data_IF_758577308151
#
_entry.id   IF_758577308151
#
_cell.length_a   1.000
_cell.length_b   1.000
_cell.length_c   1.000
_cell.angle_alpha   90.00
_cell.angle_beta   90.00
_cell.angle_gamma   90.00
#
_symmetry.space_group_name_H-M   'P 1'
#
loop_
_entity.id
_entity.type
_entity.pdbx_description
1 polymer ?
#
# COMPACT_ATOMS: atom_id res chain seq x y z
N UNK A 1 4.99 65.85 -2.18
CA UNK A 1 4.23 64.54 -1.94
C UNK A 1 4.07 63.77 -2.97
N UNK A 2 4.46 62.33 -3.06
CA UNK A 2 5.40 61.61 -4.30
C UNK A 2 3.89 60.53 -4.29
N UNK A 3 3.28 60.14 -5.58
CA UNK A 3 2.29 59.32 -5.74
C UNK A 3 2.65 58.24 -6.49
N UNK A 4 2.67 56.83 -6.19
CA UNK A 4 2.72 55.69 -7.13
C UNK A 4 1.87 55.61 -8.12
N UNK A 5 1.53 55.46 -9.06
CA UNK A 5 0.59 55.11 -9.72
C UNK A 5 1.15 54.25 -10.76
N UNK A 6 0.44 53.49 -11.01
CA UNK A 6 0.16 52.02 -12.31
C UNK A 6 0.09 52.90 -13.78
N UNK A 7 0.59 52.02 -14.66
CA UNK A 7 0.67 52.36 -16.24
C UNK A 7 -0.28 52.89 -16.55
N UNK A 8 -1.75 52.25 -16.13
CA UNK A 8 -3.34 52.86 -16.50
C UNK A 8 -3.46 54.40 -15.81
N UNK A 9 -2.63 54.17 -14.77
CA UNK A 9 -3.20 55.50 -13.68
C UNK A 9 -2.49 56.93 -14.43
N UNK A 10 -0.96 56.38 -14.40
CA UNK A 10 -0.33 57.26 -15.66
C UNK A 10 -1.04 58.06 -16.86
N UNK A 11 -1.61 56.91 -17.80
CA UNK A 11 -1.78 57.30 -18.99
C UNK A 11 -2.85 58.24 -19.20
N UNK A 12 -4.07 57.84 -18.07
CA UNK A 12 -5.31 58.82 -17.33
C UNK A 12 -4.91 60.57 -17.27
N UNK A 13 -3.99 60.41 -16.98
CA UNK A 13 -3.41 61.99 -16.30
C UNK A 13 -3.68 62.59 -17.22
N UNK A 14 -2.67 63.00 -18.96
CA UNK A 14 -2.64 63.63 -19.71
C UNK A 14 -3.96 63.85 -19.98
N UNK A 15 -5.25 62.95 -20.27
CA UNK A 15 -5.82 62.88 -20.93
C UNK A 15 -7.32 63.62 -19.91
N UNK A 16 -7.21 63.52 -18.51
CA UNK A 16 -8.00 63.95 -17.39
C UNK A 16 -7.77 65.78 -17.57
N UNK A 17 -6.60 66.04 -18.00
CA UNK A 17 -5.79 67.35 -18.21
C UNK A 17 -6.17 68.02 -19.20
N UNK A 18 -6.61 67.56 -20.08
CA UNK A 18 -6.57 68.11 -21.37
C UNK A 18 -7.96 68.16 -21.78
N UNK A 19 -8.97 67.18 -20.91
CA UNK A 19 -10.19 67.50 -20.78
C UNK A 19 -11.03 68.90 -19.26
N UNK A 20 -10.09 69.56 -18.06
CA UNK A 20 -10.42 69.91 -17.65
C UNK A 20 -9.62 71.19 -18.89
N UNK A 21 -8.75 71.46 -19.32
CA UNK A 21 -8.60 72.55 -19.89
C UNK A 21 -8.86 72.89 -21.00
N UNK A 22 -10.16 71.89 -21.47
CA UNK A 22 -10.97 72.32 -22.31
C UNK A 22 -10.60 71.76 -23.33
N UNK A 23 -9.65 71.06 -23.72
CA UNK A 23 -8.48 71.14 -24.97
C UNK A 23 -9.22 69.63 -25.68
N UNK A 24 -10.07 68.75 -24.64
CA UNK A 24 -10.43 67.32 -25.35
C UNK A 24 -11.95 67.74 -24.86
N UNK A 25 -12.63 66.90 -25.60
CA UNK A 25 -13.78 66.58 -25.42
C UNK A 25 -13.94 65.45 -24.23
N UNK A 26 -15.01 65.29 -23.83
CA UNK A 26 -15.50 64.23 -22.70
C UNK A 26 -15.48 62.50 -23.34
N UNK A 27 -16.65 62.97 -25.09
CA UNK A 27 -16.97 62.06 -25.13
C UNK A 27 -15.69 61.25 -26.29
N UNK A 28 -14.30 62.27 -26.35
CA UNK A 28 -13.80 61.55 -27.16
C UNK A 28 -12.53 61.14 -25.91
N UNK A 29 -12.48 61.92 -24.91
CA UNK A 29 -11.68 61.44 -23.42
C UNK A 29 -12.23 59.85 -23.41
N UNK A 30 -13.42 59.53 -23.68
CA UNK A 30 -14.01 58.40 -22.83
C UNK A 30 -13.55 57.20 -24.16
N UNK A 31 -13.40 57.35 -25.29
CA UNK A 31 -13.71 56.67 -26.32
C UNK A 31 -11.68 56.07 -26.19
N UNK A 32 -10.73 57.16 -26.38
CA UNK A 32 -9.35 57.08 -25.74
C UNK A 32 -8.92 56.65 -24.73
N UNK A 33 -9.85 56.83 -23.64
CA UNK A 33 -9.32 55.71 -22.63
C UNK A 33 -10.17 54.69 -22.32
N UNK A 34 -11.00 53.96 -23.39
CA UNK A 34 -11.57 52.94 -23.19
C UNK A 34 -13.28 53.11 -21.85
N UNK A 35 -13.52 53.99 -21.50
CA UNK A 35 -14.44 54.66 -20.35
C UNK A 35 -15.98 54.89 -20.70
N UNK A 36 -17.03 55.30 -19.67
CA UNK A 36 -17.85 55.39 -20.25
C UNK A 36 -17.71 57.33 -20.30
N UNK A 37 -18.44 58.31 -20.52
CA UNK A 37 -18.26 59.18 -19.98
C UNK A 37 -18.69 59.85 -18.67
N UNK A 38 -19.48 58.77 -18.28
CA UNK A 38 -19.86 58.91 -16.75
C UNK A 38 -18.35 59.02 -15.59
N UNK A 39 -17.78 57.66 -16.44
CA UNK A 39 -16.48 57.37 -15.70
C UNK A 39 -15.46 58.69 -15.74
N UNK A 40 -15.29 58.91 -17.11
CA UNK A 40 -14.14 60.47 -16.96
C UNK A 40 -14.84 61.45 -16.15
N UNK A 41 -16.13 61.85 -15.98
CA UNK A 41 -16.69 62.95 -15.20
C UNK A 41 -16.26 62.82 -14.40
N UNK A 42 -16.23 61.12 -13.63
CA UNK A 42 -16.09 61.15 -11.96
C UNK A 42 -14.54 60.70 -11.79
N UNK A 43 -13.65 60.82 -12.97
CA UNK A 43 -12.24 60.83 -12.63
C UNK A 43 -11.64 62.49 -12.68
N UNK A 44 -12.19 63.39 -13.86
CA UNK A 44 -12.40 64.43 -13.46
C UNK A 44 -12.61 65.48 -12.10
N UNK A 45 -14.00 64.82 -11.44
CA UNK A 45 -14.27 65.46 -9.97
C UNK A 45 -13.14 65.27 -9.02
N UNK A 46 -12.44 64.22 -9.41
CA UNK A 46 -11.58 63.15 -8.18
C UNK A 46 -10.46 64.13 -8.56
N UNK A 47 -9.64 64.21 -9.94
CA UNK A 47 -8.67 65.24 -10.43
C UNK A 47 -8.83 66.58 -9.77
N UNK A 48 -10.09 66.92 -9.38
CA UNK A 48 -10.46 68.72 -9.12
C UNK A 48 -10.15 68.86 -7.73
N UNK A 49 -10.83 67.44 -7.08
CA UNK A 49 -10.67 67.75 -5.15
C UNK A 49 -8.85 67.39 -4.70
N UNK A 50 -8.04 66.35 -5.25
CA UNK A 50 -7.16 65.77 -4.94
C UNK A 50 -5.85 65.72 -6.39
N UNK A 51 -5.83 66.48 -7.15
CA UNK A 51 -5.21 66.59 -7.86
C UNK A 51 -4.79 65.01 -8.83
N UNK A 52 -3.63 64.55 -9.06
CA UNK A 52 -2.94 63.66 -9.69
C UNK A 52 -3.25 62.01 -8.66
N UNK A 53 -3.03 62.50 -7.21
CA UNK A 53 -3.22 61.27 -6.13
C UNK A 53 -5.52 61.12 -6.57
N UNK A 54 -5.59 62.20 -6.82
CA UNK A 54 -7.50 61.55 -7.53
C UNK A 54 -7.52 60.31 -8.25
N UNK A 55 -6.62 60.24 -9.10
CA UNK A 55 -6.73 59.25 -9.77
C UNK A 55 -6.10 57.78 -9.95
N UNK A 56 -4.91 58.06 -8.63
CA UNK A 56 -5.21 56.38 -7.82
C UNK A 56 -6.14 55.88 -7.83
N UNK A 57 -5.95 54.31 -7.55
CA UNK A 57 -7.10 53.54 -7.06
C UNK A 57 -7.54 53.96 -5.91
N UNK A 58 -8.79 54.19 -5.07
CA UNK A 58 -8.62 54.63 -3.62
C UNK A 58 -8.70 52.88 -2.81
N UNK A 59 -8.82 51.88 -3.58
CA UNK A 59 -8.67 50.39 -2.78
C UNK A 59 -6.89 50.09 -2.49
N UNK A 60 -6.12 51.20 -3.15
CA UNK A 60 -4.58 50.47 -2.96
C UNK A 60 -4.37 50.73 -1.39
N UNK A 61 -3.75 49.76 -0.75
CA UNK A 61 -3.43 49.31 0.27
C UNK A 61 -4.50 49.11 1.13
N UNK A 62 -5.64 49.21 1.43
CA UNK A 62 -6.81 48.69 1.65
C UNK A 62 -7.13 47.57 1.83
N UNK A 63 -7.10 46.30 2.87
CA UNK A 63 -7.71 45.30 2.48
C UNK A 63 -8.70 44.98 1.75
N UNK A 64 -8.76 43.72 1.29
CA UNK A 64 -10.22 43.30 0.19
C UNK A 64 -11.33 42.94 1.79
N UNK A 65 -12.57 43.31 1.08
CA UNK A 65 -13.67 42.88 1.56
C UNK A 65 -13.92 41.44 2.28
N UNK A 66 -12.72 40.76 1.70
CA UNK A 66 -13.30 39.31 2.03
C UNK A 66 -11.46 38.76 3.09
N UNK A 67 -11.07 39.69 3.60
CA UNK A 67 -9.83 39.10 3.96
C UNK A 67 -10.37 38.63 5.69
N UNK A 68 -9.94 37.10 5.30
CA UNK A 68 -9.69 36.71 6.71
C UNK A 68 -8.88 37.47 8.20
N UNK A 69 -9.31 37.09 9.39
CA UNK A 69 -9.37 38.05 10.46
C UNK A 69 -7.64 36.98 11.00
N UNK A 70 -6.87 38.04 11.22
CA UNK A 70 -5.65 37.59 11.53
C UNK A 70 -5.29 37.09 12.79
N UNK A 71 -6.82 36.78 13.68
CA UNK A 71 -6.40 36.34 14.57
C UNK A 71 -7.21 34.98 14.21
N UNK A 72 -7.91 34.38 13.60
CA UNK A 72 -8.47 33.43 12.75
C UNK A 72 -6.81 32.38 12.07
N UNK A 73 -6.11 33.60 11.21
CA UNK A 73 -4.97 33.37 10.39
C UNK A 73 -3.99 32.83 11.96
N UNK A 74 -4.01 33.13 12.94
CA UNK A 74 -2.88 33.54 13.55
C UNK A 74 -2.96 31.78 14.25
N UNK A 75 -3.97 31.17 14.62
CA UNK A 75 -4.61 30.13 15.44
C UNK A 75 -5.01 29.12 14.10
N UNK A 76 -5.25 29.26 12.79
CA UNK A 76 -5.01 28.39 12.10
C UNK A 76 -3.62 27.72 12.07
N UNK A 77 -2.35 28.61 11.56
CA UNK A 77 -1.11 28.71 11.61
C UNK A 77 -0.24 27.67 13.18
N UNK A 78 -0.94 27.89 14.14
CA UNK A 78 -0.66 27.34 15.25
C UNK A 78 -0.71 25.85 15.65
N UNK A 79 -2.42 25.52 14.96
CA UNK A 79 -2.70 24.19 14.69
C UNK A 79 -1.69 23.43 13.84
N UNK A 80 -1.38 24.12 12.58
CA UNK A 80 -0.77 23.57 11.65
C UNK A 80 0.32 22.89 12.19
N UNK A 81 1.36 24.13 13.37
CA UNK A 81 2.76 23.72 13.52
C UNK A 81 2.19 22.61 14.76
N UNK A 82 1.57 22.29 15.13
CA UNK A 82 1.23 21.27 16.26
C UNK A 82 1.01 20.20 15.88
N UNK A 83 -0.43 19.83 15.64
CA UNK A 83 -0.90 18.98 14.73
C UNK A 83 -0.94 18.48 13.32
N UNK A 84 -0.14 19.38 12.22
CA UNK A 84 -0.33 18.87 10.96
C UNK A 84 1.04 19.23 10.41
N UNK A 85 1.95 18.94 10.80
CA UNK A 85 3.63 18.99 10.50
C UNK A 85 3.60 17.72 9.20
N UNK A 86 4.25 18.87 7.84
CA UNK A 86 4.21 17.82 6.61
C UNK A 86 3.13 17.86 5.93
N UNK A 87 1.97 18.43 6.33
CA UNK A 87 0.54 18.00 5.81
C UNK A 87 0.83 19.20 4.50
N UNK A 88 0.81 18.57 3.23
CA UNK A 88 -0.24 19.25 2.43
C UNK A 88 -1.23 20.08 2.17
N UNK A 89 -1.05 21.56 1.56
CA UNK A 89 -2.71 22.44 1.72
C UNK A 89 -3.71 21.70 1.85
N UNK A 90 -3.94 21.21 0.68
CA UNK A 90 -5.45 20.06 0.42
C UNK A 90 -5.42 20.03 1.80
N UNK A 91 -4.55 18.52 2.45
CA UNK A 91 -5.39 17.44 3.31
C UNK A 91 -5.00 18.40 4.51
N UNK A 92 -4.37 19.36 4.72
CA UNK A 92 -4.56 20.25 5.59
C UNK A 92 -5.68 20.90 6.06
N UNK A 93 -6.16 21.73 4.82
CA UNK A 93 -7.58 22.39 4.81
C UNK A 93 -8.84 21.23 5.28
N UNK A 94 -8.40 20.26 4.87
CA UNK A 94 -9.77 19.19 4.83
C UNK A 94 -9.62 18.67 6.72
N UNK A 95 -8.71 18.68 6.71
CA UNK A 95 -8.25 18.11 8.51
C UNK A 95 -8.67 19.31 9.54
N UNK A 96 -8.21 20.84 9.24
CA UNK A 96 -8.86 21.83 9.64
C UNK A 96 -10.14 21.80 9.60
N UNK A 97 -11.24 21.46 8.38
CA UNK A 97 -12.57 21.31 8.50
C UNK A 97 -13.37 20.32 9.61
N UNK A 98 -12.85 19.11 9.04
CA UNK A 98 -13.06 17.86 10.13
C UNK A 98 -12.82 18.00 11.32
N UNK A 99 -11.70 18.42 12.03
CA UNK A 99 -11.41 18.12 13.60
C UNK A 99 -11.63 19.23 14.20
N UNK A 100 -11.33 20.89 13.78
CA UNK A 100 -11.89 21.86 14.34
C UNK A 100 -12.67 22.87 13.67
N UNK A 101 -13.58 22.43 12.62
CA UNK A 101 -14.68 23.02 12.16
C UNK A 101 -14.27 24.26 11.21
N UNK A 102 -13.13 24.32 11.14
CA UNK A 102 -12.28 25.32 10.01
C UNK A 102 -12.66 25.74 9.00
N UNK A 103 -13.57 25.95 7.99
CA UNK A 103 -13.34 26.19 6.38
C UNK A 103 -12.65 27.14 6.43
N UNK A 104 -11.52 26.71 5.35
CA UNK A 104 -10.92 27.87 4.90
C UNK A 104 -10.79 26.74 3.10
N UNK A 105 -10.40 28.33 2.24
CA UNK A 105 -10.14 27.83 1.11
C UNK A 105 -8.97 27.06 0.83
N UNK A 106 -8.28 26.01 0.16
CA UNK A 106 -7.00 25.48 0.07
C UNK A 106 -5.89 26.42 -0.51
N UNK A 107 -6.05 27.41 -1.30
CA UNK A 107 -5.22 28.29 -2.11
C UNK A 107 -5.18 29.08 -1.26
N UNK A 108 -5.83 29.73 -0.05
CA UNK A 108 -5.59 30.63 1.08
C UNK A 108 -4.71 29.86 1.37
N UNK A 109 -4.83 29.02 1.94
CA UNK A 109 -3.89 27.99 2.93
C UNK A 109 -2.66 27.93 2.61
N UNK A 110 -2.63 27.72 1.62
CA UNK A 110 -1.39 27.03 0.59
C UNK A 110 -0.35 28.69 0.49
N UNK A 111 -1.11 29.69 0.53
CA UNK A 111 -0.28 31.48 0.61
C UNK A 111 -0.05 31.48 1.90
N UNK A 112 -0.46 31.06 2.98
CA UNK A 112 -0.46 30.93 4.20
C UNK A 112 0.75 30.24 4.99
N UNK A 113 0.80 28.77 4.28
CA UNK A 113 1.84 28.14 4.63
C UNK A 113 2.96 28.11 4.16
N UNK A 114 2.83 28.77 2.66
CA UNK A 114 4.29 29.01 2.10
C UNK A 114 4.94 30.15 2.50
N UNK A 115 4.13 31.74 3.35
CA UNK A 115 4.57 32.55 3.46
C UNK A 115 5.22 32.26 5.13
N UNK A 116 4.50 31.57 5.82
CA UNK A 116 5.23 31.02 6.98
C UNK A 116 6.03 29.95 7.07
N UNK A 117 6.27 29.65 6.12
CA UNK A 117 7.65 28.26 5.86
C UNK A 117 7.45 26.95 6.10
N UNK A 118 5.76 26.49 6.15
CA UNK A 118 5.69 25.31 6.63
C UNK A 118 5.28 24.76 5.28
N UNK A 119 5.67 24.64 4.67
CA UNK A 119 5.27 24.87 3.08
C UNK A 119 5.79 24.76 2.19
N UNK A 120 6.16 24.04 1.23
CA UNK A 120 7.60 24.43 0.13
C UNK A 120 6.60 23.99 -1.22
N UNK A 121 5.90 24.63 -2.35
CA UNK A 121 5.76 24.29 -3.46
C UNK A 121 7.11 23.29 -4.32
N UNK A 122 6.48 22.08 -4.52
CA UNK A 122 6.76 20.75 -5.67
C UNK A 122 7.70 21.94 -6.89
N UNK A 123 8.38 21.99 -7.34
CA UNK A 123 9.19 22.66 -8.65
C UNK A 123 8.17 21.58 -9.60
N UNK A 124 7.88 22.30 -10.74
CA UNK A 124 6.87 21.66 -12.17
C UNK A 124 7.87 20.93 -12.62
N UNK A 125 7.07 19.78 -12.57
CA UNK A 125 8.12 18.77 -13.27
C UNK A 125 7.99 19.04 -14.65
N UNK A 126 9.11 18.54 -15.56
CA UNK A 126 9.05 19.12 -17.09
C UNK A 126 7.52 17.88 -17.60
N UNK A 127 6.82 18.19 -18.44
CA UNK A 127 5.68 17.35 -18.63
C UNK A 127 6.24 16.14 -20.02
N UNK A 128 5.95 15.11 -19.35
CA UNK A 128 5.87 13.71 -19.78
C UNK A 128 5.30 13.35 -20.77
N UNK A 129 5.84 13.06 -22.09
CA UNK A 129 4.92 12.30 -23.11
C UNK A 129 4.29 11.13 -23.05
N UNK A 130 3.25 11.17 -22.38
CA UNK A 130 2.97 9.07 -22.28
C UNK A 130 1.84 9.29 -23.41
N UNK A 131 1.84 7.59 -23.55
CA UNK A 131 0.70 7.03 -24.30
C UNK A 131 -0.50 6.91 -23.43
N UNK A 132 -1.37 7.26 -23.49
CA UNK A 132 -2.51 7.60 -22.44
C UNK A 132 -3.15 5.91 -22.62
N UNK A 133 -3.29 4.96 -21.47
CA UNK A 133 -3.82 4.00 -21.66
C UNK A 133 -5.24 4.26 -21.36
N UNK A 134 -6.30 3.62 -22.07
CA UNK A 134 -7.36 3.85 -21.60
C UNK A 134 -8.27 3.00 -20.02
N UNK A 135 -9.10 3.31 -19.32
CA UNK A 135 -9.61 2.45 -18.30
C UNK A 135 -10.57 1.44 -18.75
N UNK A 136 -10.25 0.38 -18.32
CA UNK A 136 -11.44 -0.20 -18.45
C UNK A 136 -12.97 0.53 -18.16
N UNK A 137 -14.01 -0.42 -19.03
CA UNK A 137 -15.57 0.54 -18.72
C UNK A 137 -15.95 0.37 -18.17
N UNK A 138 -16.03 -1.39 -17.01
CA UNK A 138 -16.34 -1.79 -15.40
C UNK A 138 -16.23 -1.81 -14.79
N UNK A 139 -17.03 -1.77 -13.10
CA UNK A 139 -15.78 -1.97 -12.54
C UNK A 139 -16.11 -3.35 -11.80
N UNK A 140 -15.21 -3.94 -11.68
CA UNK A 140 -14.65 -5.28 -11.52
C UNK A 140 -13.90 -6.33 -12.47
N UNK A 141 -13.50 -5.14 -13.84
CA UNK A 141 -13.13 -5.72 -14.86
C UNK A 141 -12.08 -6.14 -15.15
N UNK A 142 -11.35 -5.35 -14.40
CA UNK A 142 -9.14 -5.18 -14.02
C UNK A 142 -9.28 -4.82 -12.51
N UNK A 143 -8.08 -5.54 -11.47
CA UNK A 143 -7.83 -4.90 -10.82
C UNK A 143 -6.56 -4.99 -10.59
N UNK A 144 -5.93 -4.03 -10.41
CA UNK A 144 -4.81 -3.74 -10.58
C UNK A 144 -4.12 -3.99 -8.81
N UNK A 145 -3.09 -4.85 -9.06
CA UNK A 145 -2.58 -5.10 -7.71
C UNK A 145 -0.96 -4.83 -7.37
N UNK A 146 -0.57 -4.06 -6.52
CA UNK A 146 1.15 -4.08 -6.54
C UNK A 146 1.07 -4.02 -4.60
N UNK A 147 2.66 -4.43 -4.53
CA UNK A 147 3.45 -4.25 -2.85
C UNK A 147 3.86 -2.70 -3.19
N UNK A 148 3.38 -1.78 -1.95
CA UNK A 148 4.19 -1.21 -1.83
C UNK A 148 4.95 -0.49 0.14
N UNK A 149 6.59 -0.85 -0.74
CA UNK A 149 7.27 -0.52 0.50
C UNK A 149 7.86 1.02 1.27
N UNK A 150 7.66 1.05 1.99
CA UNK A 150 7.31 2.25 2.65
C UNK A 150 7.63 2.30 3.80
N UNK A 151 7.97 3.30 4.82
CA UNK A 151 8.09 4.00 6.43
C UNK A 151 6.60 4.15 6.53
N UNK A 152 5.54 3.44 6.66
CA UNK A 152 4.21 3.57 6.69
C UNK A 152 4.07 4.34 7.84
N UNK A 153 4.55 3.77 9.24
CA UNK A 153 4.10 4.38 10.39
C UNK A 153 5.69 5.76 11.12
N UNK A 154 6.55 6.14 9.68
CA UNK A 154 7.22 7.10 10.49
C UNK A 154 8.18 6.97 11.54
N UNK A 155 8.64 5.39 12.13
CA UNK A 155 9.61 4.98 12.59
C UNK A 155 8.57 4.46 14.75
N UNK A 156 7.37 4.97 14.20
CA UNK A 156 6.68 4.22 15.08
C UNK A 156 6.42 2.42 15.36
N UNK A 157 6.61 2.07 14.23
CA UNK A 157 6.85 0.48 14.29
C UNK A 157 8.06 0.24 12.59
N UNK A 158 8.35 -0.89 12.75
CA UNK A 158 9.25 -1.19 11.50
C UNK A 158 8.81 -1.05 10.46
N UNK A 159 9.58 -0.81 8.85
CA UNK A 159 9.16 -0.78 7.80
C UNK A 159 8.57 -2.08 7.20
N UNK A 160 7.51 -1.76 6.91
CA UNK A 160 6.91 -2.90 6.12
C UNK A 160 6.05 -2.82 4.96
N UNK A 161 5.51 -3.71 4.46
CA UNK A 161 4.42 -3.37 2.86
C UNK A 161 3.16 -3.35 2.97
N UNK A 162 2.49 -2.22 2.21
CA UNK A 162 0.94 -2.75 1.83
C UNK A 162 0.73 -2.69 0.66
N UNK A 163 0.02 -4.03 0.56
CA UNK A 163 -0.56 -4.93 -0.85
C UNK A 163 -1.83 -3.69 -0.80
N UNK A 164 -1.82 -3.57 -2.21
CA UNK A 164 -2.69 -2.44 -2.67
C UNK A 164 -3.89 -2.80 -3.93
N UNK A 165 -4.87 -2.97 -3.77
CA UNK A 165 -5.93 -3.24 -4.73
C UNK A 165 -6.65 -1.99 -5.72
N UNK A 166 -6.40 -1.79 -6.58
CA UNK A 166 -7.63 -0.83 -7.16
C UNK A 166 -8.10 -1.23 -8.42
N UNK A 167 -9.11 -0.88 -8.62
CA UNK A 167 -10.04 -1.05 -9.40
C UNK A 167 -9.61 0.60 -11.02
N UNK A 168 -8.88 -0.68 -11.82
CA UNK A 168 -8.78 -0.02 -13.07
C UNK A 168 -9.58 1.05 -14.01
N UNK A 169 -10.96 0.67 -13.73
CA UNK A 169 -12.19 1.76 -14.24
C UNK A 169 -12.74 3.05 -13.82
N UNK A 170 -12.80 2.79 -11.86
CA UNK A 170 -13.33 3.64 -11.39
C UNK A 170 -11.63 4.19 -10.32
N UNK A 171 -10.75 3.93 -10.32
CA UNK A 171 -9.64 4.11 -9.20
C UNK A 171 -10.18 3.98 -8.20
N UNK A 172 -11.04 2.98 -7.45
CA UNK A 172 -11.16 2.95 -6.60
C UNK A 172 -10.02 2.36 -5.44
N UNK A 173 -10.11 2.41 -4.36
CA UNK A 173 -9.13 1.74 -3.74
C UNK A 173 -10.31 0.36 -3.11
N UNK A 174 -10.43 -1.50 -3.54
CA UNK A 174 -10.83 -1.62 -3.79
C UNK A 174 -10.51 -2.96 -1.88
N UNK A 175 -9.36 -2.83 -2.05
CA UNK A 175 -8.68 -3.51 -0.63
C UNK A 175 -7.25 -3.19 -0.43
N UNK A 176 -6.99 -2.84 0.95
CA UNK A 176 -5.83 -2.99 1.68
C UNK A 176 -4.90 -3.18 2.50
N UNK A 177 -3.67 -4.10 2.43
CA UNK A 177 -3.41 -4.79 3.37
C UNK A 177 -2.20 -4.69 4.19
N UNK A 178 -1.39 -4.12 5.29
CA UNK A 178 -0.36 -4.08 5.70
C UNK A 178 0.20 -5.79 5.93
N UNK A 179 1.60 -6.07 5.48
CA UNK A 179 1.90 -6.88 5.68
C UNK A 179 3.90 -6.90 6.27
N UNK A 180 4.39 -7.80 7.04
CA UNK A 180 5.61 -7.29 7.09
C UNK A 180 7.08 -7.60 5.94
N UNK A 181 6.18 -8.15 5.17
CA UNK A 181 6.98 -8.65 3.61
C UNK A 181 6.21 -9.14 2.65
N UNK A 182 6.41 -8.85 1.45
CA UNK A 182 5.58 -9.19 0.06
C UNK A 182 5.69 -10.87 -0.27
N UNK A 183 5.00 -11.78 0.43
CA UNK A 183 5.39 -12.95 -0.12
C UNK A 183 3.94 -13.38 -0.57
N UNK A 184 3.68 -14.35 -1.02
CA UNK A 184 2.79 -15.30 -1.84
C UNK A 184 1.78 -15.36 -0.76
N UNK A 185 1.83 -15.96 -0.05
CA UNK A 185 1.25 -15.81 1.47
C UNK A 185 0.48 -14.66 1.84
N UNK A 186 0.80 -13.87 1.67
CA UNK A 186 0.30 -12.21 1.96
C UNK A 186 -0.31 -11.86 0.94
N UNK A 187 -0.32 -12.17 -0.16
CA UNK A 187 -1.21 -12.22 -1.22
C UNK A 187 -2.35 -12.73 -1.50
N UNK A 188 -2.10 -14.07 -0.76
CA UNK A 188 -3.36 -15.14 -0.90
C UNK A 188 -4.51 -14.65 0.23
N UNK A 189 -3.45 -14.11 1.23
CA UNK A 189 -4.63 -13.69 2.49
C UNK A 189 -5.31 -12.39 2.01
N UNK A 190 -4.55 -11.26 1.28
CA UNK A 190 -5.00 -10.15 0.67
C UNK A 190 -6.48 -10.37 -0.31
N UNK A 191 -5.91 -11.60 -0.91
CA UNK A 191 -7.01 -11.34 -2.07
C UNK A 191 -8.42 -12.65 -1.89
N UNK A 192 -7.48 -13.14 -0.58
CA UNK A 192 -9.29 -13.71 -0.13
C UNK A 192 -9.79 -13.13 0.55
N UNK A 193 -9.24 -12.13 1.39
CA UNK A 193 -9.96 -11.04 2.25
C UNK A 193 -10.97 -10.21 0.83
N UNK A 194 -10.31 -10.33 -0.55
CA UNK A 194 -11.12 -8.80 -1.18
C UNK A 194 -12.13 -9.84 -2.17
N UNK A 195 -11.82 -11.02 -1.97
CA UNK A 195 -12.93 -11.93 -2.46
C UNK A 195 -14.06 -12.19 -2.14
N UNK A 196 -13.92 -12.20 -0.58
CA UNK A 196 -14.94 -12.72 0.75
C UNK A 196 -16.14 -10.81 0.20
N UNK A 197 -15.52 -10.10 0.05
CA UNK A 197 -15.85 -8.72 0.21
C UNK A 197 -16.65 -8.32 -1.00
N UNK A 198 -15.70 -8.57 -2.02
CA UNK A 198 -16.02 -8.28 -2.99
C UNK A 198 -16.66 -8.57 -4.53
N UNK A 199 -16.53 -10.33 -4.04
CA UNK A 199 -16.82 -11.12 -5.17
C UNK A 199 -15.33 -11.58 -5.91
N UNK A 200 -15.46 -12.81 -6.88
CA UNK A 200 -14.65 -12.68 -7.85
C UNK A 200 -14.48 -11.92 -9.21
N UNK A 201 -13.06 -10.84 -9.61
CA UNK A 201 -13.17 -9.87 -10.33
C UNK A 201 -12.69 -10.44 -11.88
N UNK A 202 -13.10 -10.02 -13.13
CA UNK A 202 -12.55 -11.08 -14.24
C UNK A 202 -10.86 -11.31 -14.45
N UNK A 203 -10.32 -10.06 -14.57
CA UNK A 203 -8.94 -10.61 -14.19
C UNK A 203 -8.29 -9.43 -12.91
N UNK A 204 -7.10 -10.03 -12.70
CA UNK A 204 -6.00 -8.87 -11.24
C UNK A 204 -4.62 -8.53 -12.66
N UNK A 205 -4.08 -7.59 -12.52
CA UNK A 205 -3.10 -7.12 -13.51
C UNK A 205 -2.10 -6.57 -12.04
N UNK A 206 -1.04 -7.07 -12.50
CA UNK A 206 0.40 -7.49 -11.60
C UNK A 206 1.51 -6.86 -12.29
N UNK A 207 2.50 -6.94 -11.66
CA UNK A 207 4.30 -6.61 -12.29
C UNK A 207 4.64 -8.47 -12.66
N UNK A 208 5.80 -8.50 -12.55
CA UNK A 208 6.50 -9.63 -12.99
C UNK A 208 6.93 -9.94 -11.70
N UNK A 209 6.57 -9.71 -10.77
CA UNK A 209 7.58 -9.84 -9.33
C UNK A 209 7.03 -11.66 -9.38
N UNK A 210 8.54 -12.14 -8.78
CA UNK A 210 7.91 -13.89 -8.42
C UNK A 210 7.13 -14.13 -8.00
N UNK A 211 6.07 -13.91 -7.36
CA UNK A 211 4.98 -14.19 -6.68
C UNK A 211 4.02 -14.73 -8.01
N UNK A 212 3.78 -13.99 -9.06
CA UNK A 212 3.16 -14.05 -10.07
C UNK A 212 3.68 -14.56 -11.08
N UNK A 213 5.04 -14.75 -11.32
CA UNK A 213 5.72 -15.17 -12.32
C UNK A 213 6.21 -16.23 -11.80
N UNK A 214 6.45 -17.52 -12.64
CA UNK A 214 7.90 -18.37 -13.05
C UNK A 214 9.13 -18.08 -13.31
N UNK A 215 9.79 -17.89 -12.71
CA UNK A 215 11.14 -17.81 -13.42
C UNK A 215 11.31 -18.98 -14.79
N UNK A 216 12.39 -18.66 -15.66
CA UNK A 216 12.61 -19.35 -16.88
C UNK A 216 13.11 -20.95 -16.30
N UNK A 217 14.00 -21.30 -15.65
CA UNK A 217 14.96 -21.94 -15.06
C UNK A 217 13.64 -22.74 -13.75
N UNK A 218 12.52 -22.58 -13.67
CA UNK A 218 11.64 -23.16 -12.87
C UNK A 218 10.57 -23.51 -13.90
N UNK A 219 10.40 -22.91 -14.44
CA UNK A 219 8.97 -23.37 -15.89
C UNK A 219 9.03 -24.42 -15.81
N UNK A 220 10.08 -25.49 -15.87
CA UNK A 220 10.25 -26.72 -16.35
C UNK A 220 9.82 -27.96 -15.41
N UNK A 221 9.53 -27.07 -13.97
CA UNK A 221 9.02 -28.18 -13.63
C UNK A 221 7.19 -27.87 -12.65
N UNK A 222 6.92 -26.59 -12.86
CA UNK A 222 4.97 -26.27 -12.48
C UNK A 222 4.78 -25.64 -13.54
N UNK A 223 5.58 -24.55 -13.87
CA UNK A 223 4.68 -23.26 -15.03
C UNK A 223 4.30 -22.62 -14.47
N UNK A 224 3.54 -22.62 -13.19
CA UNK A 224 2.65 -21.85 -12.79
C UNK A 224 3.48 -21.48 -10.81
N UNK A 225 3.16 -20.30 -10.48
CA UNK A 225 3.35 -20.05 -9.17
C UNK A 225 2.02 -20.58 -8.32
N UNK A 226 2.14 -20.77 -7.01
CA UNK A 226 0.94 -21.07 -5.74
C UNK A 226 -0.56 -19.81 -6.02
N UNK A 227 0.34 -18.76 -6.64
CA UNK A 227 -0.83 -17.68 -6.30
C UNK A 227 -1.59 -17.64 -7.45
N UNK A 228 -0.43 -18.00 -8.77
CA UNK A 228 -1.62 -17.83 -10.17
C UNK A 228 -2.67 -18.79 -10.15
N UNK A 229 -2.07 -20.38 -9.52
CA UNK A 229 -2.58 -21.41 -9.23
C UNK A 229 -4.10 -21.08 -8.62
N UNK A 230 -3.91 -20.62 -7.57
CA UNK A 230 -4.87 -19.96 -6.40
C UNK A 230 -6.22 -19.10 -7.69
N UNK A 231 -5.86 -18.46 -8.62
CA UNK A 231 -6.50 -17.75 -8.93
C UNK A 231 -7.41 -18.89 -10.18
N UNK A 232 -6.20 -19.47 -11.01
CA UNK A 232 -6.78 -20.12 -11.96
C UNK A 232 -8.09 -21.55 -11.56
N UNK A 233 -7.74 -21.62 -10.21
CA UNK A 233 -9.03 -22.19 -9.42
C UNK A 233 -10.22 -21.58 -9.48
N UNK A 234 -10.61 -20.35 -9.23
CA UNK A 234 -11.25 -19.52 -9.08
C UNK A 234 -11.52 -18.56 -10.29
N UNK A 235 -11.53 -18.90 -11.26
CA UNK A 235 -11.15 -18.55 -13.32
C UNK A 235 -11.04 -16.76 -12.79
N UNK A 236 -10.32 -16.66 -12.31
CA UNK A 236 -10.18 -15.42 -12.10
C UNK A 236 -8.48 -15.66 -13.07
N UNK A 237 -8.66 -14.48 -14.35
CA UNK A 237 -7.64 -14.32 -15.26
C UNK A 237 -6.09 -13.54 -13.74
N UNK A 238 -5.05 -14.06 -14.81
CA UNK A 238 -3.79 -12.95 -14.04
C UNK A 238 -3.35 -12.19 -15.00
N UNK A 239 -3.03 -11.34 -15.36
CA UNK A 239 -2.00 -10.24 -16.77
C UNK A 239 -0.94 -10.01 -15.50
N UNK A 240 0.24 -10.14 -15.93
CA UNK A 240 1.72 -9.40 -15.74
C UNK A 240 1.77 -8.12 -16.74
N UNK A 241 2.10 -6.77 -16.52
CA UNK A 241 2.18 -6.34 -17.04
C UNK A 241 3.82 -6.18 -17.49
N UNK A 242 3.82 -5.86 -18.68
CA UNK A 242 4.94 -5.58 -19.59
C UNK A 242 6.07 -4.75 -19.08
N UNK A 243 5.00 -3.42 -18.88
CA UNK A 243 6.13 -2.44 -18.46
C UNK A 243 5.28 -1.23 -17.25
N UNK A 244 5.89 -0.58 -16.92
CA UNK A 244 5.16 0.24 -15.89
C UNK A 244 4.47 0.95 -15.50
N UNK A 245 4.42 1.73 -17.03
CA UNK A 245 3.67 2.60 -17.47
C UNK A 245 2.08 2.23 -17.42
N UNK A 246 2.12 0.56 -17.73
CA UNK A 246 0.87 0.04 -17.55
C UNK A 246 0.17 0.07 -16.06
N UNK A 247 0.75 -0.11 -15.10
CA UNK A 247 0.37 0.36 -13.37
C UNK A 247 0.01 1.84 -13.32
N UNK A 248 -0.07 2.27 -13.85
CA UNK A 248 -0.04 3.87 -13.66
C UNK A 248 -1.14 4.35 -12.66
N UNK A 249 -2.38 3.61 -12.31
CA UNK A 249 -3.13 3.66 -11.87
C UNK A 249 -2.65 2.98 -9.89
N UNK A 250 -2.14 2.43 -10.18
CA UNK A 250 -2.07 1.79 -8.77
C UNK A 250 -0.71 2.77 -8.46
N UNK A 251 0.27 2.95 -9.23
CA UNK A 251 1.49 3.46 -8.53
C UNK A 251 0.71 4.97 -8.44
N UNK A 252 0.05 5.53 -8.96
CA UNK A 252 -0.40 7.16 -8.52
C UNK A 252 -1.56 6.86 -7.41
N UNK A 253 -2.35 5.66 -6.92
CA UNK A 253 -2.58 5.27 -6.20
C UNK A 253 -1.87 5.39 -4.98
N UNK A 254 -0.60 4.55 -5.08
CA UNK A 254 0.92 4.73 -4.41
C UNK A 254 1.21 5.63 -4.06
N UNK A 255 1.26 6.94 -4.59
CA UNK A 255 1.96 7.98 -3.98
C UNK A 255 1.07 8.90 -3.53
N UNK A 256 0.13 8.93 -3.64
CA UNK A 256 -1.15 9.25 -3.12
C UNK A 256 -1.41 9.08 -1.39
N UNK A 257 -1.44 7.29 -1.45
CA UNK A 257 -1.05 6.97 -0.50
C UNK A 257 0.28 6.93 0.47
N UNK A 258 0.84 6.99 0.07
CA UNK A 258 2.65 7.45 0.85
C UNK A 258 2.61 9.13 1.74
N UNK A 259 1.37 10.14 0.75
CA UNK A 259 1.08 10.84 1.43
C UNK A 259 0.16 11.18 2.57
N UNK A 260 -1.09 10.79 2.07
CA UNK A 260 -2.24 10.57 3.07
C UNK A 260 -2.26 9.33 4.23
N UNK A 261 -1.96 8.10 3.35
CA UNK A 261 -2.57 7.22 4.73
C UNK A 261 -1.47 7.49 5.23
N UNK A 262 0.37 7.63 5.51
CA UNK A 262 0.99 7.66 6.74
C UNK A 262 0.87 8.73 7.60
N UNK A 263 0.21 9.84 7.56
CA UNK A 263 0.02 11.34 8.08
C UNK A 263 -1.82 11.21 8.92
N UNK A 264 -2.44 10.41 8.03
CA UNK A 264 -3.51 10.03 9.01
C UNK A 264 -3.57 9.23 9.88
N UNK A 265 -2.73 7.82 9.57
CA UNK A 265 -2.25 6.94 10.52
C UNK A 265 -1.75 7.16 11.67
N UNK A 266 -0.94 8.62 11.58
CA UNK A 266 -0.16 9.78 12.66
C UNK A 266 -1.16 10.14 13.48
N UNK A 267 -2.63 10.83 12.80
CA UNK A 267 -3.42 11.54 13.30
C UNK A 267 -4.58 10.68 14.64
N UNK A 268 -4.43 9.55 14.06
CA UNK A 268 -5.06 8.15 14.94
C UNK A 268 -4.18 7.53 15.70
N UNK A 269 -3.26 8.08 15.83
CA UNK A 269 -2.27 7.02 16.80
C UNK A 269 -1.85 5.53 16.66
N UNK A 270 -2.26 5.01 15.30
CA UNK A 270 -1.97 4.30 14.80
C UNK A 270 -0.46 3.38 14.76
N UNK A 271 0.31 2.42 15.58
CA UNK A 271 1.29 1.88 15.62
C UNK A 271 1.75 0.54 15.31
N UNK A 272 0.94 0.38 14.83
CA UNK A 272 1.11 -1.33 14.16
C UNK A 272 0.43 -2.53 13.11
N UNK A 273 0.81 -3.08 12.33
CA UNK A 273 0.18 -3.75 11.49
C UNK A 273 -1.45 -3.82 11.59
N UNK A 274 -1.65 -5.12 13.07
CA UNK A 274 -3.05 -4.82 13.00
C UNK A 274 -3.75 -4.11 13.32
N UNK A 275 -3.83 -3.33 14.12
CA UNK A 275 -4.12 -1.84 14.32
C UNK A 275 -4.68 -1.15 12.93
N UNK A 276 -3.48 -0.79 12.08
CA UNK A 276 -3.74 -0.70 10.79
C UNK A 276 -4.70 -1.07 10.12
N UNK A 277 -4.41 -2.33 10.11
CA UNK A 277 -5.30 -3.66 8.95
C UNK A 277 -6.60 -3.32 9.22
N UNK A 278 -7.33 -2.91 10.74
CA UNK A 278 -8.52 -2.93 11.39
C UNK A 278 -8.65 -1.61 10.58
N UNK A 279 -8.41 -1.02 11.35
CA UNK A 279 -8.58 0.79 10.65
C UNK A 279 -8.55 0.92 9.34
N UNK A 280 -7.80 0.17 8.39
CA UNK A 280 -8.30 0.57 6.81
C UNK A 280 -9.46 0.93 6.17
N UNK A 281 -10.39 -0.02 6.41
CA UNK A 281 -11.79 -0.26 6.03
C UNK A 281 -12.33 1.58 5.98
N UNK A 282 -11.81 1.87 7.27
CA UNK A 282 -12.68 3.10 7.74
C UNK A 282 -12.08 4.10 6.24
N UNK A 283 -10.94 3.92 6.40
CA UNK A 283 -9.47 4.67 5.30
C UNK A 283 -10.42 4.52 4.23
N UNK A 284 -10.44 3.41 3.74
CA UNK A 284 -10.82 3.33 1.99
C UNK A 284 -12.25 3.75 2.21
N UNK A 285 -13.06 3.58 2.50
CA UNK A 285 -14.52 4.47 2.49
C UNK A 285 -14.61 5.93 2.11
N UNK A 286 -13.67 6.48 3.22
CA UNK A 286 -13.27 8.04 3.13
C UNK A 286 -12.19 8.44 1.81
N UNK A 287 -11.32 7.53 1.68
CA UNK A 287 -10.41 7.44 -0.23
C UNK A 287 -11.26 7.69 -0.82
N UNK A 288 -12.96 6.73 -1.39
CA UNK A 288 -13.05 6.16 -2.58
C UNK A 288 -14.34 7.59 -2.22
N UNK A 289 -14.58 8.06 -1.49
CA UNK A 289 -15.92 9.59 -1.26
C UNK A 289 -15.21 10.44 -2.31
N UNK A 290 -13.88 10.40 -1.83
CA UNK A 290 -13.06 11.53 -2.20
C UNK A 290 -12.43 11.63 -3.95
N UNK A 291 -11.90 10.22 -3.83
CA UNK A 291 -11.05 10.07 -5.27
C UNK A 291 -12.31 9.21 -6.17
N UNK A 292 -12.36 8.52 -6.02
CA UNK A 292 -13.21 7.75 -7.14
C UNK A 292 -14.23 8.06 -7.90
N UNK A 293 -13.87 7.45 -9.29
CA UNK A 293 -15.22 8.06 -10.34
C UNK A 293 -16.11 7.22 -10.49
N UNK A 294 -16.87 7.92 -10.93
CA UNK A 294 -18.24 6.33 -12.00
C UNK A 294 -17.37 5.67 -12.61
N UNK A 295 -17.72 4.06 -13.04
CA UNK A 295 -17.56 3.39 -13.82
C UNK A 295 -18.12 4.53 -15.29
N UNK A 296 -17.54 3.88 -16.31
CA UNK A 296 -18.32 4.29 -17.88
C UNK A 296 -19.67 3.76 -17.82
N UNK A 297 -19.80 2.58 -17.60
CA UNK A 297 -21.11 1.63 -17.07
C UNK A 297 -21.73 1.39 -15.99
N UNK A 298 -22.73 1.11 -15.69
CA UNK A 298 -22.58 0.99 -14.14
C UNK A 298 -22.55 0.02 -13.66
N UNK A 299 -22.68 -1.03 -14.97
CA UNK A 299 -22.61 -2.49 -14.33
C UNK A 299 -21.04 -3.20 -13.54
N UNK A 300 -21.47 -3.40 -12.50
CA UNK A 300 -20.26 -4.76 -11.68
C UNK A 300 -20.12 -6.31 -12.62
N UNK A 301 -18.75 -6.17 -12.66
CA UNK A 301 -18.80 -7.89 -13.27
C UNK A 301 -17.95 -8.63 -11.86
N UNK A 302 -17.89 -8.21 -11.30
CA UNK A 302 -17.86 -9.43 -9.77
C UNK A 302 -18.67 -10.02 -10.01
N UNK A 303 -17.81 -11.32 -10.24
CA UNK A 303 -18.73 -12.89 -10.35
C UNK A 303 -18.94 -13.27 -8.56
N UNK A 304 -20.44 -13.98 -8.40
CA UNK A 304 -20.53 -14.41 -6.79
C UNK A 304 -19.34 -15.31 -6.77
N UNK A 305 -18.98 -15.99 -5.53
CA UNK A 305 -18.53 -16.56 -4.93
C UNK A 305 -19.33 -17.70 -4.56
N UNK A 306 -18.99 -18.96 -5.46
CA UNK A 306 -19.42 -20.27 -5.23
C UNK A 306 -18.89 -21.16 -4.27
N UNK A 307 -18.13 -21.28 -3.84
CA UNK A 307 -16.96 -21.74 -3.32
C UNK A 307 -17.59 -21.29 -1.13
N UNK A 308 -17.70 -22.60 -1.08
CA UNK A 308 -17.43 -22.70 0.88
C UNK A 308 -16.28 -21.73 1.01
N UNK A 309 -16.55 -21.47 2.55
CA UNK A 309 -15.31 -20.72 3.25
C UNK A 309 -14.08 -21.74 3.38
N UNK A 310 -14.29 -22.94 3.72
CA UNK A 310 -13.57 -23.96 3.55
C UNK A 310 -12.62 -24.22 2.67
N UNK A 311 -13.56 -24.49 1.28
CA UNK A 311 -12.79 -24.71 -0.22
C UNK A 311 -11.87 -23.50 -0.62
N UNK A 312 -12.39 -22.55 0.03
CA UNK A 312 -11.73 -20.66 -0.51
C UNK A 312 -10.44 -20.87 0.75
N UNK A 313 -10.52 -21.48 1.44
CA UNK A 313 -9.03 -21.71 2.51
C UNK A 313 -8.51 -22.56 1.73
N UNK A 314 -8.97 -23.35 0.82
CA UNK A 314 -8.22 -24.66 0.63
C UNK A 314 -7.37 -24.25 -0.81
N UNK A 315 -8.13 -23.42 -1.69
CA UNK A 315 -7.91 -22.48 -2.65
C UNK A 315 -6.83 -21.65 -2.32
N UNK A 316 -6.63 -21.01 -1.21
CA UNK A 316 -5.58 -19.97 -0.81
C UNK A 316 -4.57 -20.72 0.07
N UNK A 317 -4.57 -21.55 0.47
CA UNK A 317 -3.29 -22.92 1.05
C UNK A 317 -2.18 -22.75 -0.29
N UNK A 318 -1.12 -22.99 0.37
CA UNK A 318 0.00 -23.35 -0.15
C UNK A 318 -0.17 -25.00 -0.47
N UNK A 319 -0.25 -25.39 -1.98
CA UNK A 319 -0.33 -26.94 -2.19
C UNK A 319 0.84 -27.45 -3.02
N UNK A 320 1.45 -28.69 -2.47
CA UNK A 320 2.22 -29.37 -2.68
C UNK A 320 1.91 -30.83 -3.20
N UNK A 321 2.31 -32.02 -4.20
CA UNK A 321 2.45 -32.82 -4.36
C UNK A 321 3.39 -33.40 -3.40
N UNK A 322 3.24 -34.31 -2.99
CA UNK A 322 3.97 -35.56 -2.57
C UNK A 322 3.81 -36.91 -2.98
N UNK A 323 4.93 -37.60 -3.00
CA UNK A 323 4.39 -39.01 -2.95
C UNK A 323 4.81 -39.82 -1.71
N UNK A 324 3.57 -40.61 -1.54
CA UNK A 324 3.88 -41.85 0.04
C UNK A 324 4.55 -42.21 -0.18
N UNK A 325 5.82 -43.17 0.42
CA UNK A 325 6.36 -44.42 0.84
C UNK A 325 5.52 -45.80 0.93
N UNK A 326 6.47 -46.23 0.38
CA UNK A 326 5.86 -48.31 1.22
C UNK A 326 5.62 -48.09 2.42
N UNK A 327 6.38 -47.09 3.73
CA UNK A 327 6.81 -47.14 4.96
C UNK A 327 5.72 -45.97 5.46
N UNK A 328 4.49 -45.52 4.44
CA UNK A 328 3.49 -44.82 4.89
C UNK A 328 4.47 -42.98 5.29
N UNK A 329 5.63 -43.20 4.61
CA UNK A 329 6.41 -41.49 5.06
C UNK A 329 6.94 -40.80 3.63
N UNK A 330 6.66 -39.39 4.27
CA UNK A 330 7.21 -38.54 2.91
C UNK A 330 7.90 -37.62 3.87
N UNK A 331 8.34 -36.68 2.65
CA UNK A 331 8.71 -35.56 2.95
C UNK A 331 8.79 -33.91 2.70
N UNK A 332 8.15 -33.13 3.73
CA UNK A 332 7.59 -31.96 3.05
C UNK A 332 8.61 -30.95 4.03
N UNK A 333 9.09 -29.67 3.50
CA UNK A 333 9.81 -28.55 4.19
C UNK A 333 10.86 -29.31 5.61
N UNK A 334 11.86 -30.11 4.39
CA UNK A 334 12.58 -31.02 5.60
C UNK A 334 12.43 -31.98 6.74
N UNK A 335 11.10 -31.67 6.49
CA UNK A 335 10.23 -32.95 8.17
C UNK A 335 10.12 -33.83 7.00
N UNK A 336 10.31 -35.13 8.25
CA UNK A 336 9.88 -36.30 7.70
C UNK A 336 8.33 -37.02 8.45
N UNK A 337 7.50 -36.96 8.13
CA UNK A 337 6.11 -37.56 8.54
C UNK A 337 5.83 -38.83 7.95
N UNK A 338 5.22 -39.33 8.52
CA UNK A 338 4.54 -40.40 9.09
C UNK A 338 2.96 -40.24 9.31
N UNK A 339 2.78 -41.16 8.15
CA UNK A 339 1.02 -41.36 8.07
C UNK A 339 0.54 -42.37 8.98
N UNK A 340 -0.69 -42.25 9.58
CA UNK A 340 -1.06 -43.59 10.64
C UNK A 340 -1.23 -44.87 9.83
N UNK A 341 -0.37 -45.88 9.93
CA UNK A 341 -0.40 -47.27 9.66
C UNK A 341 -1.64 -47.65 9.73
N UNK A 342 -2.70 -47.55 9.05
CA UNK A 342 -3.97 -47.70 9.06
C UNK A 342 -4.20 -48.96 7.41
N UNK A 343 -5.17 -49.76 7.59
CA UNK A 343 -5.04 -50.79 6.43
C UNK A 343 -5.73 -50.02 4.82
N UNK A 344 -6.36 -48.66 5.69
CA UNK A 344 -6.53 -47.89 4.13
C UNK A 344 -5.65 -47.05 3.92
N UNK A 345 -4.72 -46.80 4.48
CA UNK A 345 -3.17 -45.87 4.56
C UNK A 345 -2.46 -46.71 3.36
N UNK A 346 -1.97 -48.47 4.13
CA UNK A 346 -1.44 -48.84 3.30
C UNK A 346 -1.94 -48.67 1.96
N UNK A 347 -2.74 -48.91 1.32
CA UNK A 347 -3.27 -49.01 0.23
C UNK A 347 -3.08 -48.61 -0.71
N UNK A 348 -2.77 -46.68 -0.16
CA UNK A 348 -2.48 -45.86 -1.03
C UNK A 348 -1.24 -45.66 -1.13
N UNK A 349 -0.07 -46.46 -0.48
CA UNK A 349 1.88 -46.28 -0.25
C UNK A 349 2.11 -46.38 -1.99
N UNK A 350 2.72 -45.73 -2.04
CA UNK A 350 3.02 -45.24 -3.64
C UNK A 350 2.50 -43.91 -4.59
N UNK A 351 1.27 -44.26 -3.96
CA UNK A 351 0.15 -42.57 -4.31
C UNK A 351 0.73 -40.87 -3.71
N UNK A 352 0.16 -40.50 -4.89
CA UNK A 352 0.49 -39.04 -4.71
C UNK A 352 -0.55 -38.45 -3.47
N UNK A 353 0.08 -38.01 -2.45
CA UNK A 353 -0.72 -36.86 -1.89
C UNK A 353 -0.98 -35.84 -2.06
N UNK A 354 -1.72 -34.93 -1.33
CA UNK A 354 -1.34 -33.10 -1.53
C UNK A 354 -1.30 -32.76 -0.17
N UNK A 355 -0.22 -32.03 0.02
CA UNK A 355 0.21 -30.75 1.76
C UNK A 355 -0.70 -29.35 1.10
N UNK A 356 -1.41 -29.20 1.87
CA UNK A 356 -2.16 -27.89 1.78
C UNK A 356 -1.66 -27.36 3.31
N UNK A 357 -0.76 -26.26 2.87
CA UNK A 357 0.05 -25.41 3.78
C UNK A 357 -0.74 -23.87 3.80
N UNK A 358 -1.61 -23.78 4.95
CA UNK A 358 -2.46 -23.01 5.52
C UNK A 358 -1.62 -21.01 5.56
N UNK A 359 -2.14 -20.61 5.44
CA UNK A 359 -1.49 -18.80 6.11
C UNK A 359 -1.30 -18.81 7.59
N UNK A 360 -2.21 -19.44 8.28
CA UNK A 360 -2.41 -19.53 9.56
C UNK A 360 -0.78 -20.20 10.41
N UNK A 361 -0.73 -21.20 9.24
CA UNK A 361 1.06 -22.08 9.65
C UNK A 361 0.12 -23.65 9.85
N UNK A 362 -1.01 -24.16 10.14
CA UNK A 362 -1.32 -25.15 9.68
C UNK A 362 -1.29 -25.96 8.54
N UNK A 363 -0.94 -27.03 8.98
CA UNK A 363 -0.02 -27.99 7.83
C UNK A 363 -1.12 -29.15 7.95
N UNK A 364 -2.25 -29.73 6.87
CA UNK A 364 -3.12 -30.75 6.25
C UNK A 364 -2.93 -32.02 4.91
N UNK A 365 -2.73 -33.19 5.31
CA UNK A 365 -2.02 -33.90 4.07
C UNK A 365 -3.46 -34.49 3.85
N UNK A 366 -4.07 -34.21 2.39
CA UNK A 366 -4.97 -35.06 1.76
C UNK A 366 -4.62 -36.23 0.97
N UNK A 367 -5.20 -37.20 0.31
CA UNK A 367 -5.45 -38.02 -0.69
C UNK A 367 -7.43 -38.19 -1.10
N UNK A 368 -7.16 -37.43 -2.12
CA UNK A 368 -8.57 -37.09 -2.43
C UNK A 368 -9.21 -35.90 -1.55
N UNK A 369 -10.11 -36.51 -0.89
CA UNK A 369 -11.26 -35.64 -0.40
C UNK A 369 -10.79 -35.74 1.19
N UNK A 370 -10.07 -36.89 1.39
CA UNK A 370 -9.64 -37.78 2.48
C UNK A 370 -8.63 -37.23 3.41
N UNK A 371 -9.03 -36.01 4.78
CA UNK A 371 -7.29 -35.89 5.63
C UNK A 371 -6.93 -37.10 5.87
N UNK A 372 -5.32 -37.04 6.03
CA UNK A 372 -4.40 -38.21 6.39
C UNK A 372 -4.04 -37.30 7.90
N UNK A 373 -3.67 -38.30 8.87
CA UNK A 373 -3.09 -38.44 10.49
C UNK A 373 -2.36 -38.55 10.07
N UNK A 374 -0.94 -37.77 10.82
CA UNK A 374 0.31 -37.96 10.40
C UNK A 374 0.80 -37.70 12.10
N UNK A 375 2.44 -37.90 12.46
CA UNK A 375 3.14 -37.78 12.93
C UNK A 375 4.54 -37.20 12.60
N UNK A 376 5.12 -36.15 13.24
CA UNK A 376 6.00 -35.68 12.80
C UNK A 376 7.32 -36.45 13.58
N UNK A 377 7.97 -36.46 12.54
CA UNK A 377 9.85 -36.89 12.75
C UNK A 377 10.66 -35.77 13.33
N UNK A 378 11.24 -34.91 13.97
CA UNK A 378 12.06 -34.59 14.60
C UNK A 378 12.87 -35.28 14.06
N UNK A 379 14.01 -35.36 13.19
CA UNK A 379 15.35 -36.01 13.16
C UNK A 379 16.35 -35.33 14.72
N UNK A 380 15.84 -34.81 15.13
CA UNK A 380 16.52 -34.06 16.89
C UNK A 380 15.87 -34.62 18.03
N UNK A 381 14.42 -34.94 17.75
CA UNK A 381 13.72 -35.86 19.01
C UNK A 381 13.93 -37.58 18.77
N UNK A 382 14.05 -37.99 17.96
CA UNK A 382 14.02 -39.28 17.60
C UNK A 382 15.46 -40.15 18.57
N UNK A 383 16.26 -39.42 19.46
CA UNK A 383 16.76 -40.25 20.38
C UNK A 383 16.06 -40.57 21.67
N UNK A 384 14.75 -40.94 22.05
CA UNK A 384 14.19 -41.19 22.95
C UNK A 384 14.33 -42.95 22.83
N UNK A 385 15.16 -43.53 23.26
CA UNK A 385 16.11 -45.24 22.95
C UNK A 385 14.73 -46.03 23.33
N UNK A 386 13.85 -45.92 23.71
CA UNK A 386 12.86 -46.99 24.06
C UNK A 386 11.52 -47.42 22.98
N UNK A 387 11.82 -47.11 22.23
CA UNK A 387 10.83 -47.47 20.92
C UNK A 387 11.45 -47.79 19.71
N UNK A 388 12.61 -48.01 19.25
CA UNK A 388 13.54 -48.35 18.28
C UNK A 388 13.47 -49.82 18.00
N UNK A 389 13.47 -50.74 17.56
CA UNK A 389 13.10 -51.89 17.21
C UNK A 389 15.12 -51.86 16.70
N UNK A 390 15.27 -52.65 17.67
CA UNK A 390 17.43 -52.60 17.27
C UNK A 390 17.40 -53.23 15.70
N UNK A 391 17.55 -52.06 15.40
CA UNK A 391 18.28 -52.39 13.44
C UNK A 391 19.45 -52.09 13.54
N UNK A 392 20.64 -52.89 14.02
CA UNK A 392 21.68 -53.06 14.24
C UNK A 392 22.57 -52.44 12.94
N UNK A 393 22.45 -52.01 11.81
CA UNK A 393 22.94 -51.47 10.47
C UNK A 393 22.42 -50.00 10.81
N UNK A 394 21.45 -49.49 11.63
CA UNK A 394 20.76 -48.43 11.44
C UNK A 394 21.77 -47.28 12.28
N UNK A 395 22.44 -47.97 13.50
CA UNK A 395 23.30 -47.44 14.78
C UNK A 395 24.57 -46.72 13.44
N UNK A 396 25.30 -47.93 12.71
CA UNK A 396 26.05 -47.50 11.99
C UNK A 396 26.34 -46.57 11.34
N UNK A 397 24.96 -46.69 10.60
CA UNK A 397 24.72 -45.45 9.67
C UNK A 397 24.83 -44.00 10.16
N UNK A 398 24.24 -43.82 10.77
CA UNK A 398 23.92 -43.07 11.46
C UNK A 398 24.80 -42.00 12.20
N UNK A 399 26.09 -42.98 13.09
CA UNK A 399 27.09 -42.45 13.25
C UNK A 399 28.18 -42.23 12.25
N UNK A 400 28.41 -42.77 10.99
CA UNK A 400 29.08 -42.52 10.12
C UNK A 400 28.41 -41.12 8.81
N UNK A 401 27.16 -40.59 9.10
CA UNK A 401 26.39 -39.63 8.51
C UNK A 401 27.03 -38.28 9.84
N UNK A 402 27.24 -38.62 10.76
CA UNK A 402 27.30 -37.61 12.08
C UNK A 402 28.90 -37.26 11.93
N UNK A 403 29.46 -38.39 11.56
CA UNK A 403 31.07 -38.05 11.55
C UNK A 403 31.46 -37.17 10.31
N UNK A 404 30.71 -37.87 9.40
CA UNK A 404 30.73 -36.71 7.96
C UNK A 404 30.66 -35.38 7.98
N UNK A 405 29.21 -35.30 8.85
CA UNK A 405 29.04 -34.42 9.22
C UNK A 405 29.72 -33.37 9.54
N UNK A 406 30.16 -33.65 11.02
CA UNK A 406 31.05 -32.92 11.79
C UNK A 406 32.60 -32.84 10.89
N UNK A 407 32.87 -33.58 9.95
CA UNK A 407 34.07 -33.67 9.42
C UNK A 407 33.81 -31.90 8.13
N UNK A 408 32.75 -32.13 7.56
CA UNK A 408 32.08 -31.07 6.43
C UNK A 408 31.99 -29.71 7.11
N UNK A 409 31.30 -29.35 8.45
CA UNK A 409 31.71 -28.55 9.30
C UNK A 409 33.32 -28.14 9.46
N UNK A 410 33.78 -28.97 10.02
CA UNK A 410 35.25 -28.67 10.43
C UNK A 410 36.13 -28.01 9.34
N UNK A 411 35.65 -28.83 8.21
CA UNK A 411 36.37 -28.09 7.07
C UNK A 411 35.69 -27.11 6.56
N UNK A 412 34.92 -26.34 7.12
CA UNK A 412 34.59 -24.78 6.50
C UNK A 412 33.92 -24.92 5.13
N UNK A 413 33.38 -25.98 4.32
CA UNK A 413 32.96 -26.14 3.36
C UNK A 413 31.53 -25.72 2.91
N UNK A 414 30.87 -25.58 4.21
CA UNK A 414 29.48 -24.85 4.38
C UNK A 414 29.38 -23.66 4.16
N UNK A 415 29.19 -23.17 2.71
CA UNK A 415 28.49 -21.45 2.35
C UNK A 415 26.96 -21.61 3.10
N UNK A 416 27.08 -21.23 3.94
CA UNK A 416 25.04 -20.86 4.51
C UNK A 416 24.64 -20.31 3.10
N UNK A 417 23.31 -21.17 2.99
CA UNK A 417 22.16 -21.09 1.93
C UNK A 417 22.11 -19.63 2.35
N UNK A 418 22.45 -18.14 1.61
CA UNK A 418 21.89 -17.43 2.43
C UNK A 418 19.92 -17.05 2.43
N UNK A 419 19.33 -18.10 1.87
CA UNK A 419 17.91 -18.51 1.32
C UNK A 419 17.28 -19.08 2.30
N UNK A 420 17.94 -18.91 3.71
CA UNK A 420 16.17 -20.16 5.03
C UNK A 420 15.61 -19.04 4.51
N UNK A 421 14.48 -19.83 4.47
CA UNK A 421 12.86 -19.39 4.55
C UNK A 421 12.45 -18.24 5.86
N UNK A 422 12.28 -16.92 6.12
CA UNK A 422 11.99 -16.32 7.13
C UNK A 422 11.23 -17.16 8.11
N UNK A 423 9.93 -17.87 8.05
CA UNK A 423 9.46 -18.85 8.03
C UNK A 423 10.14 -19.46 9.69
N UNK A 424 11.67 -20.10 9.09
CA UNK A 424 11.92 -21.46 10.09
C UNK A 424 12.54 -19.98 11.42
N UNK A 425 12.72 -18.75 11.22
CA UNK A 425 13.27 -18.10 11.68
C UNK A 425 12.20 -17.65 13.09
N UNK A 426 10.70 -17.19 12.19
CA UNK A 426 9.55 -17.00 12.63
C UNK A 426 9.20 -18.17 13.73
N UNK A 427 9.17 -19.47 13.62
CA UNK A 427 9.00 -20.55 13.88
C UNK A 427 10.30 -20.90 15.36
N UNK A 428 11.08 -20.62 15.07
CA UNK A 428 12.52 -20.53 15.74
C UNK A 428 12.40 -20.06 17.28
N UNK A 429 11.73 -18.51 16.50
CA UNK A 429 11.86 -17.63 17.75
C UNK A 429 10.31 -17.67 18.40
N UNK A 430 8.98 -18.21 18.03
CA UNK A 430 7.98 -18.73 18.90
C UNK A 430 8.24 -19.86 19.54
N UNK A 431 8.83 -21.08 19.20
CA UNK A 431 9.51 -21.72 19.77
C UNK A 431 10.55 -21.39 21.32
N UNK A 432 10.87 -20.07 21.21
CA UNK A 432 11.79 -19.56 21.99
C UNK A 432 11.44 -19.15 22.89
N UNK A 433 10.09 -18.36 22.51
CA UNK A 433 8.99 -17.80 23.40
C UNK A 433 8.46 -19.04 24.19
N UNK A 434 7.67 -20.19 23.95
CA UNK A 434 7.18 -21.24 24.50
C UNK A 434 7.84 -21.68 25.46
N UNK A 435 9.00 -22.29 25.25
CA UNK A 435 10.15 -22.98 25.87
C UNK A 435 11.65 -22.15 26.42
N UNK A 436 11.32 -21.32 27.72
CA UNK A 436 12.35 -20.30 27.67
C UNK A 436 13.34 -21.23 28.70
N UNK A 437 13.77 -22.79 28.74
CA UNK A 437 14.64 -23.38 28.67
C UNK A 437 15.62 -23.65 27.12
N UNK A 438 15.19 -23.10 26.56
CA UNK A 438 15.80 -23.48 25.09
C UNK A 438 16.67 -22.16 24.74
N UNK A 439 16.14 -21.13 25.80
CA UNK A 439 16.85 -19.60 25.65
C UNK A 439 18.18 -19.76 26.08
N UNK A 440 18.74 -20.59 26.93
CA UNK A 440 19.82 -20.09 27.68
C UNK A 440 20.41 -21.86 28.02
N UNK A 441 21.84 -21.37 26.84
CA UNK A 441 22.75 -22.70 26.74
C UNK A 441 23.24 -22.65 28.20
N UNK A 442 23.66 -22.12 28.57
CA UNK A 442 24.16 -22.40 30.28
C UNK A 442 23.19 -22.98 31.52
N UNK A 443 22.20 -23.33 31.43
CA UNK A 443 21.19 -24.17 32.06
C UNK A 443 21.25 -25.70 31.81
N UNK A 444 22.03 -26.49 29.95
CA UNK A 444 22.22 -27.42 30.21
C UNK A 444 23.50 -28.26 30.37
N UNK A 445 24.29 -27.33 31.25
CA UNK A 445 26.13 -27.94 31.41
C UNK A 445 25.39 -27.73 33.08
N UNK A 446 24.20 -28.05 33.82
CA UNK A 446 24.30 -28.04 35.42
C UNK A 446 23.78 -29.55 35.79
N UNK A 447 22.92 -29.68 34.41
CA UNK A 447 22.17 -31.34 34.33
C UNK A 447 23.20 -32.67 34.17
N UNK A 448 23.96 -32.45 33.86
CA UNK A 448 24.89 -33.68 33.44
C UNK A 448 26.51 -33.86 34.78
N UNK A 449 25.55 -33.29 35.63
CA UNK A 449 26.95 -33.40 36.73
C UNK A 449 26.02 -34.04 38.17
N UNK A 450 25.38 -34.94 37.77
CA UNK A 450 24.84 -35.50 39.17
C UNK A 450 24.40 -37.26 39.06
#
# INVERSE_FOLDING_TARGET
MLVTMSNKELHRLPVIQAVIEKRLRRCDAASQLQLTERQVQRLMNRYRESGAAGLTNARRGKPGTHRIDDALRCQILTLLRENYVGFGPTLAAEKLQERHGIAISVETLRCWMTAAGLWIPHARRQPRVYQPRHRRDCLGELIQIDGSHHDWFEGRAPRCCLLVYVDDATGRLMHLRFCQSESAFDYMMATRGYVDKHGKPVAFYSDKHAVFRVSQAETRRTGITQFGRALHDLNIELICANSSQAKGRVERANLTLQDRLVKEMRLENITGIDNANEWLETFISDFNRRFARPAKYPKNLHRTVTESGPELDDIFAWQTLRTLSKSLTFQYDKILYLVEPTEENSRIAGEKIRAFDYPDGTLVFRHGSRILEYQMFDKLECISQGRIVDNKRLGAVLKLAQEKQDELEAAGKRKRSQNMPKRQAQVQEQLRAINPVLADPSLFKSSLKK
#
